data_IF_234785703500
#
_entry.id   IF_234785703500
#
_cell.length_a   1.000
_cell.length_b   1.000
_cell.length_c   1.000
_cell.angle_alpha   90.00
_cell.angle_beta   90.00
_cell.angle_gamma   90.00
#
_symmetry.space_group_name_H-M   'P 1'
#
loop_
_entity.id
_entity.type
_entity.pdbx_description
1 polymer ?
#
# COMPACT_ATOMS: atom_id res chain seq x y z
N UNK A 1 -8.71 4.67 -7.27
CA UNK A 1 -8.91 3.95 -8.20
C UNK A 1 -8.72 4.09 -9.60
N UNK A 2 -9.47 4.53 -10.62
CA UNK A 2 -9.29 5.07 -12.35
C UNK A 2 -8.14 5.93 -12.12
N UNK A 3 -8.17 7.22 -11.70
CA UNK A 3 -6.34 7.54 -12.18
C UNK A 3 -5.45 6.65 -11.66
N UNK A 4 -4.88 5.76 -10.95
CA UNK A 4 -3.98 5.15 -10.90
C UNK A 4 -3.79 3.97 -11.65
N UNK A 5 -4.85 3.30 -11.81
CA UNK A 5 -5.27 2.55 -13.36
C UNK A 5 -4.60 2.60 -14.44
N UNK A 6 -5.64 4.42 -14.94
CA UNK A 6 -5.25 5.10 -15.55
C UNK A 6 -3.89 5.21 -16.25
N UNK A 7 -2.68 5.65 -14.94
CA UNK A 7 -1.52 6.48 -14.61
C UNK A 7 -0.72 4.95 -15.26
N UNK A 8 -0.92 4.13 -14.61
CA UNK A 8 -0.10 2.73 -14.85
C UNK A 8 -0.30 2.38 -16.42
N UNK A 9 -1.99 2.45 -17.21
CA UNK A 9 -1.68 1.79 -18.50
C UNK A 9 -0.96 2.99 -19.27
N UNK A 10 -1.05 4.67 -18.99
CA UNK A 10 -0.87 5.57 -19.81
C UNK A 10 0.78 5.01 -19.84
N UNK A 11 1.50 5.20 -18.19
CA UNK A 11 2.85 4.91 -18.28
C UNK A 11 3.52 3.73 -19.13
N UNK A 12 3.11 2.59 -19.09
CA UNK A 12 3.83 1.53 -19.66
C UNK A 12 3.88 1.80 -21.37
N UNK A 13 3.13 2.68 -21.79
CA UNK A 13 3.61 3.33 -23.27
C UNK A 13 4.77 4.62 -23.53
N UNK A 14 5.22 4.93 -22.34
CA UNK A 14 6.35 5.89 -22.04
C UNK A 14 7.36 5.34 -22.10
N UNK A 15 7.86 4.79 -23.24
CA UNK A 15 9.16 4.38 -23.11
C UNK A 15 10.51 5.63 -22.30
N UNK A 16 10.71 6.87 -22.79
CA UNK A 16 11.14 7.91 -22.48
C UNK A 16 11.02 8.01 -20.92
N UNK A 17 9.70 8.17 -20.77
CA UNK A 17 9.97 8.14 -19.06
C UNK A 17 10.36 7.26 -18.17
N UNK A 18 10.37 5.64 -18.73
CA UNK A 18 10.99 5.17 -18.35
C UNK A 18 12.17 4.71 -17.69
N UNK A 19 12.92 5.41 -18.97
CA UNK A 19 14.23 5.63 -19.20
C UNK A 19 14.72 6.81 -17.99
N UNK A 20 14.12 7.59 -17.67
CA UNK A 20 14.32 8.66 -17.26
C UNK A 20 14.42 8.59 -15.52
N UNK A 21 13.05 7.86 -15.24
CA UNK A 21 12.42 7.69 -13.47
C UNK A 21 13.68 6.21 -13.34
N UNK A 22 14.07 5.02 -14.00
CA UNK A 22 14.65 4.51 -14.33
C UNK A 22 16.30 5.27 -13.18
N UNK A 23 16.77 5.94 -13.46
CA UNK A 23 17.43 7.12 -12.51
C UNK A 23 17.82 7.21 -10.99
N UNK A 24 16.19 7.10 -10.92
CA UNK A 24 15.55 7.20 -9.44
C UNK A 24 15.84 6.03 -8.68
N UNK A 25 17.26 5.38 -8.53
CA UNK A 25 17.46 4.26 -7.49
C UNK A 25 18.10 4.78 -6.52
N UNK A 26 17.65 6.07 -5.99
CA UNK A 26 17.45 6.57 -4.05
C UNK A 26 16.60 6.14 -3.91
N UNK A 27 15.24 6.92 -4.59
CA UNK A 27 14.13 6.50 -4.08
C UNK A 27 13.37 5.11 -3.70
N UNK A 28 13.89 4.19 -5.03
CA UNK A 28 13.80 2.66 -4.56
C UNK A 28 14.48 2.08 -3.57
N UNK A 29 15.80 2.23 -2.93
CA UNK A 29 16.46 2.29 -1.72
C UNK A 29 15.71 2.23 -0.68
N UNK A 30 15.03 4.07 -1.13
CA UNK A 30 14.33 4.23 0.23
C UNK A 30 13.28 3.86 0.70
N UNK A 31 12.18 3.71 -0.47
CA UNK A 31 11.21 3.01 -0.47
C UNK A 31 11.14 1.42 0.30
N UNK A 32 12.19 0.94 -0.45
CA UNK A 32 11.98 -0.38 -0.13
C UNK A 32 12.97 -1.00 1.45
N UNK A 33 13.75 -0.22 1.50
CA UNK A 33 14.17 0.45 3.40
C UNK A 33 13.41 0.75 4.30
N UNK A 34 12.10 1.75 4.08
CA UNK A 34 11.10 1.97 5.36
C UNK A 34 9.89 1.05 5.24
N UNK A 35 9.57 0.30 4.05
CA UNK A 35 8.78 -0.72 3.76
C UNK A 35 8.88 -2.18 4.24
N UNK A 36 10.23 -2.68 4.12
CA UNK A 36 10.60 -4.16 3.97
C UNK A 36 12.03 -4.00 4.55
N UNK A 37 12.99 -3.38 4.57
CA UNK A 37 14.08 -3.78 5.81
C UNK A 37 14.10 -3.24 7.23
N UNK A 38 12.80 -2.52 7.24
CA UNK A 38 12.51 -2.14 8.92
C UNK A 38 11.43 -2.60 9.37
N UNK A 39 11.25 -4.18 8.69
CA UNK A 39 10.74 -5.15 9.35
C UNK A 39 11.63 -5.80 10.37
N UNK A 40 12.90 -5.67 10.38
CA UNK A 40 13.38 -6.01 11.16
C UNK A 40 13.92 -5.36 12.52
N UNK A 41 13.65 -4.36 12.15
CA UNK A 41 13.43 -3.45 13.00
C UNK A 41 12.41 -3.17 14.39
N UNK A 42 11.08 -3.41 13.15
CA UNK A 42 9.75 -3.26 13.80
C UNK A 42 10.00 -5.06 15.14
N UNK A 43 10.41 -6.09 14.85
CA UNK A 43 10.75 -7.23 15.21
C UNK A 43 10.87 -6.62 16.78
N UNK A 44 12.26 -5.90 16.90
CA UNK A 44 12.63 -5.42 18.16
C UNK A 44 11.68 -4.22 19.26
N UNK A 45 10.95 -3.49 17.96
CA UNK A 45 9.80 -2.85 18.92
C UNK A 45 8.78 -3.52 19.30
N UNK A 46 8.41 -4.17 18.53
CA UNK A 46 7.17 -5.03 19.03
C UNK A 46 7.30 -6.70 19.18
N UNK A 47 8.16 -7.62 20.33
CA UNK A 47 8.64 -8.36 20.19
C UNK A 47 7.61 -9.69 20.67
N UNK A 48 6.32 -9.46 21.59
CA UNK A 48 5.41 -9.39 22.06
C UNK A 48 4.32 -9.83 20.46
N UNK A 49 4.75 -9.27 19.75
CA UNK A 49 3.59 -9.20 18.37
C UNK A 49 4.06 -9.95 17.40
N UNK A 50 5.63 -10.06 17.40
CA UNK A 50 6.34 -10.19 16.03
C UNK A 50 7.45 -11.28 15.94
N UNK A 51 7.52 -11.62 17.42
CA UNK A 51 8.63 -13.10 17.19
C UNK A 51 8.08 -14.44 17.08
N UNK A 52 6.69 -14.88 17.01
CA UNK A 52 6.04 -15.85 16.54
C UNK A 52 6.25 -15.85 15.18
N UNK A 53 6.34 -14.79 14.11
CA UNK A 53 6.23 -14.60 12.61
C UNK A 53 7.47 -14.33 12.42
N UNK A 54 8.86 -14.27 13.21
CA UNK A 54 10.57 -14.00 12.16
C UNK A 54 10.49 -14.48 10.74
N UNK A 55 10.18 -15.11 10.79
CA UNK A 55 10.33 -16.43 9.42
C UNK A 55 9.70 -16.08 8.06
N UNK A 56 8.32 -15.71 8.62
CA UNK A 56 7.54 -14.71 7.61
C UNK A 56 8.03 -13.04 7.20
N UNK A 57 8.12 -12.36 8.04
CA UNK A 57 8.61 -11.12 7.68
C UNK A 57 10.39 -11.17 6.74
N UNK A 58 10.97 -12.31 7.51
CA UNK A 58 12.22 -12.11 6.55
C UNK A 58 11.99 -12.57 5.38
N UNK A 59 10.91 -13.55 4.96
CA UNK A 59 10.66 -14.40 3.60
C UNK A 59 10.26 -13.19 2.73
N UNK A 60 9.07 -12.19 3.61
CA UNK A 60 8.93 -10.92 3.01
C UNK A 60 9.76 -9.93 2.47
N UNK A 61 10.54 -9.57 3.33
CA UNK A 61 11.50 -9.05 3.00
C UNK A 61 12.52 -9.21 1.80
N UNK A 62 12.94 -10.70 1.64
CA UNK A 62 13.78 -11.28 0.93
C UNK A 62 12.67 -11.39 -0.70
N UNK A 63 11.38 -11.62 -0.54
CA UNK A 63 10.75 -11.85 -1.83
C UNK A 63 10.50 -10.16 -2.00
N UNK A 64 10.57 -8.69 -1.68
CA UNK A 64 10.72 -7.35 -2.02
C UNK A 64 12.07 -7.18 -2.85
N UNK A 65 13.35 -7.39 -1.95
CA UNK A 65 14.48 -7.65 -2.23
C UNK A 65 14.60 -8.39 -3.89
N UNK A 66 14.20 -9.38 -4.11
CA UNK A 66 14.06 -10.23 -5.20
C UNK A 66 13.02 -9.69 -6.21
N UNK A 67 12.35 -9.33 -5.95
CA UNK A 67 11.29 -8.23 -6.79
C UNK A 67 12.15 -7.18 -7.30
N UNK A 68 12.98 -6.24 -6.40
CA UNK A 68 13.87 -5.10 -6.79
C UNK A 68 14.62 -4.95 -7.90
N UNK A 69 15.29 -6.92 -8.24
CA UNK A 69 16.06 -7.55 -8.92
C UNK A 69 15.31 -7.75 -10.41
N UNK A 70 14.35 -7.75 -10.34
CA UNK A 70 13.58 -8.63 -12.13
C UNK A 70 12.97 -6.91 -12.32
N UNK A 71 13.70 -6.02 -12.45
CA UNK A 71 13.21 -4.78 -13.82
C UNK A 71 11.98 -5.02 -14.43
N UNK A 72 12.17 -5.60 -15.26
CA UNK A 72 10.75 -6.48 -16.27
C UNK A 72 9.88 -6.38 -16.21
N UNK A 73 9.13 -6.58 -14.60
CA UNK A 73 8.47 -6.36 -14.10
C UNK A 73 7.55 -5.48 -13.39
N UNK A 74 8.37 -4.68 -13.73
CA UNK A 74 8.72 -2.80 -13.21
C UNK A 74 8.03 -2.02 -13.89
N UNK A 75 7.04 -1.30 -13.76
CA UNK A 75 6.38 -0.10 -14.34
C UNK A 75 6.46 0.81 -13.13
N UNK A 76 6.04 2.23 -14.18
CA UNK A 76 6.84 3.32 -13.27
C UNK A 76 5.49 4.05 -12.22
N UNK A 77 6.01 4.13 -11.08
CA UNK A 77 4.81 4.21 -10.28
C UNK A 77 5.57 5.61 -9.38
N UNK A 78 4.68 5.94 -8.69
CA UNK A 78 5.04 7.77 -7.65
C UNK A 78 5.60 7.36 -6.67
N UNK A 79 5.64 6.13 -6.04
CA UNK A 79 6.57 5.61 -4.78
C UNK A 79 6.37 5.89 -3.36
N UNK A 80 5.49 7.52 -3.46
CA UNK A 80 4.95 7.71 -2.68
C UNK A 80 3.24 8.32 -2.87
N UNK A 81 2.67 6.94 -3.14
CA UNK A 81 1.07 7.18 -3.65
C UNK A 81 0.82 7.13 -2.35
N UNK A 82 0.23 8.72 -1.27
CA UNK A 82 -0.74 8.57 -0.42
C UNK A 82 -1.76 9.67 -0.06
N UNK A 83 -2.27 9.05 0.37
CA UNK A 83 -3.28 10.26 0.43
C UNK A 83 -3.83 12.18 0.78
N UNK A 84 -2.14 12.51 1.32
CA UNK A 84 -1.38 13.70 1.53
C UNK A 84 -0.88 13.82 0.21
N UNK A 85 -1.10 13.48 -0.83
CA UNK A 85 -0.03 13.62 -1.70
C UNK A 85 -1.35 14.10 -3.05
N UNK A 86 -2.53 13.44 -2.56
CA UNK A 86 -3.91 13.82 -3.89
C UNK A 86 -4.40 15.59 -3.28
N UNK A 87 -4.54 16.16 -4.13
CA UNK A 87 -4.97 17.66 -3.91
C UNK A 87 -6.00 17.37 -4.88
N UNK A 88 -7.49 18.16 -3.69
CA UNK A 88 -8.78 17.93 -4.69
C UNK A 88 -9.19 20.05 -4.23
N UNK A 89 -10.15 20.06 -5.27
CA UNK A 89 -11.02 21.37 -5.34
C UNK A 89 -11.48 21.41 -3.83
N UNK A 90 -11.25 22.85 -3.41
CA UNK A 90 -12.37 23.74 -2.64
C UNK A 90 -13.05 23.38 -2.71
N UNK A 91 -14.22 22.76 -2.84
CA UNK A 91 -15.70 22.54 -3.44
C UNK A 91 -16.42 21.54 -2.88
N UNK A 92 -17.30 21.24 -2.47
CA UNK A 92 -18.32 20.61 -2.30
C UNK A 92 -17.95 19.32 -3.01
N UNK A 93 -18.31 17.34 -3.04
CA UNK A 93 -18.28 16.67 -3.71
C UNK A 93 -19.49 16.39 -3.70
N UNK A 94 -20.30 16.27 -5.04
CA UNK A 94 -21.49 16.46 -5.07
C UNK A 94 -21.62 14.51 -6.24
N UNK A 95 -23.22 14.11 -5.64
CA UNK A 95 -23.15 12.17 -5.97
C UNK A 95 -23.31 12.78 -7.69
N UNK A 96 -22.32 11.67 -8.23
CA UNK A 96 -22.94 12.11 -10.11
C UNK A 96 -21.84 12.62 -10.66
N UNK A 97 -20.70 13.69 -9.82
CA UNK A 97 -19.74 14.40 -10.67
C UNK A 97 -18.41 13.74 -10.19
N UNK A 98 -18.25 13.97 -11.20
CA UNK A 98 -16.21 13.89 -11.46
C UNK A 98 -15.83 14.69 -10.59
N UNK A 99 -15.17 14.59 -9.14
CA UNK A 99 -14.40 15.55 -8.76
C UNK A 99 -12.79 15.25 -9.80
N UNK A 100 -11.93 16.45 -9.91
CA UNK A 100 -10.92 16.23 -10.44
C UNK A 100 -9.66 16.07 -9.41
N UNK A 101 -8.75 15.29 -9.86
CA UNK A 101 -7.79 15.33 -8.54
C UNK A 101 -6.62 15.37 -9.20
N UNK A 102 -5.83 16.43 -8.38
CA UNK A 102 -3.89 16.23 -9.01
C UNK A 102 -3.42 15.91 -7.91
N UNK A 103 -1.95 14.98 -8.71
CA UNK A 103 -1.33 14.27 -8.14
C UNK A 103 0.24 15.27 -8.02
N UNK A 104 0.68 14.99 -6.72
CA UNK A 104 1.44 16.16 -6.30
C UNK A 104 3.31 15.15 -5.87
N UNK A 105 4.16 15.98 -5.78
CA UNK A 105 5.26 14.88 -4.57
C UNK A 105 5.81 14.20 -5.38
N UNK A 106 6.60 14.00 -6.83
CA UNK A 106 6.81 13.26 -7.71
C UNK A 106 8.43 12.66 -6.99
N UNK A 107 9.03 13.43 -6.55
CA UNK A 107 10.56 12.99 -5.59
C UNK A 107 10.96 11.79 -6.01
N UNK A 108 9.70 10.36 -5.12
CA UNK A 108 9.69 9.16 -4.66
C UNK A 108 9.44 8.41 -6.32
N UNK A 109 9.14 8.92 -7.37
CA UNK A 109 8.87 8.49 -8.74
C UNK A 109 10.07 7.45 -8.73
N UNK A 110 9.55 6.00 -9.21
CA UNK A 110 10.65 4.86 -9.55
C UNK A 110 10.19 3.66 -10.41
N UNK A 111 10.75 3.50 -10.83
CA UNK A 111 10.77 1.66 -11.52
C UNK A 111 10.41 0.53 -9.98
N UNK A 112 9.20 0.13 -10.30
CA UNK A 112 8.47 -0.74 -8.94
C UNK A 112 7.38 -1.51 -9.50
N UNK A 113 6.58 -2.24 -8.51
CA UNK A 113 5.74 -3.13 -8.68
C UNK A 113 4.17 -2.22 -8.69
N UNK A 114 3.23 -1.76 -9.48
CA UNK A 114 1.84 -1.01 -9.17
C UNK A 114 1.54 -1.43 -7.71
N UNK A 115 1.43 -2.88 -7.36
CA UNK A 115 0.85 -3.07 -6.39
C UNK A 115 1.32 -2.18 -4.93
N UNK A 116 2.44 -1.59 -5.20
CA UNK A 116 3.38 -0.42 -4.44
C UNK A 116 2.42 0.27 -3.66
N UNK A 117 1.52 1.05 -4.88
CA UNK A 117 1.35 2.61 -4.74
C UNK A 117 -0.22 2.04 -4.03
N UNK A 118 -0.87 0.84 -4.89
CA UNK A 118 -1.79 0.67 -4.80
C UNK A 118 -2.10 0.15 -3.02
N UNK A 119 -1.18 -0.51 -2.18
CA UNK A 119 -0.83 -1.14 -1.44
C UNK A 119 -1.32 -0.32 -0.60
N UNK A 120 -0.35 0.86 -0.30
CA UNK A 120 0.18 2.23 0.05
C UNK A 120 -1.18 3.10 0.34
N UNK A 121 -1.87 3.27 -0.45
CA UNK A 121 -2.80 4.84 -0.23
C UNK A 121 -4.09 3.34 -0.05
N UNK A 122 -4.10 2.07 0.16
CA UNK A 122 -5.17 1.96 0.95
C UNK A 122 -5.10 1.73 2.89
N UNK A 123 -3.42 1.33 2.97
CA UNK A 123 -2.97 1.37 4.29
C UNK A 123 -2.93 2.60 4.82
N UNK A 124 -2.46 4.09 3.89
CA UNK A 124 -3.30 5.23 4.46
C UNK A 124 -4.45 5.44 4.96
N UNK A 125 -5.54 5.15 4.03
CA UNK A 125 -6.61 5.43 4.24
C UNK A 125 -7.53 4.39 5.36
N UNK A 126 -6.95 3.33 5.58
CA UNK A 126 -7.25 2.34 6.33
C UNK A 126 -6.57 2.80 8.08
N UNK A 127 -5.73 3.40 7.90
CA UNK A 127 -4.80 3.88 9.11
C UNK A 127 -5.81 5.09 9.44
N UNK A 128 -6.66 5.81 9.14
CA UNK A 128 -7.68 7.17 9.57
C UNK A 128 -8.68 5.83 10.57
N UNK A 129 -9.12 4.71 9.98
CA UNK A 129 -10.33 4.01 10.56
C UNK A 129 -9.05 3.33 11.94
N UNK A 130 -8.19 2.89 12.18
CA UNK A 130 -7.72 1.74 12.96
C UNK A 130 -7.46 2.66 14.11
N UNK A 131 -6.72 4.37 13.69
CA UNK A 131 -5.74 5.58 14.52
C UNK A 131 -7.25 6.45 15.23
N UNK A 132 -8.51 6.70 14.29
CA UNK A 132 -9.14 7.63 14.28
C UNK A 132 -10.43 7.64 14.85
N UNK A 133 -10.74 6.00 14.12
CA UNK A 133 -12.62 6.11 13.97
C UNK A 133 -12.90 6.28 13.18
N UNK A 134 -12.39 7.04 11.95
CA UNK A 134 -13.08 7.62 10.73
C UNK A 134 -13.81 6.36 9.89
N UNK A 135 -14.92 6.17 9.70
CA UNK A 135 -15.47 5.46 8.98
C UNK A 135 -14.96 5.83 7.73
N UNK A 136 -15.54 7.11 7.09
CA UNK A 136 -15.29 7.36 5.81
C UNK A 136 -13.59 6.90 5.20
N UNK A 137 -13.01 6.56 5.85
CA UNK A 137 -11.62 6.16 5.28
C UNK A 137 -11.60 4.70 5.07
N UNK A 138 -12.83 3.71 5.13
CA UNK A 138 -13.06 2.60 5.21
C UNK A 138 -13.89 2.70 3.35
N UNK A 139 -15.38 4.25 3.67
CA UNK A 139 -15.49 3.79 2.13
C UNK A 139 -15.01 4.36 1.32
N UNK A 140 -13.51 5.20 1.58
CA UNK A 140 -12.88 6.19 0.51
C UNK A 140 -12.00 4.84 0.13
N UNK A 141 -10.99 4.20 0.75
CA UNK A 141 -10.58 2.65 0.13
C UNK A 141 -11.77 1.91 -0.15
N UNK A 142 -12.78 0.86 -0.27
CA UNK A 142 -13.73 0.34 -0.53
C UNK A 142 -13.65 1.41 -2.35
N UNK A 143 -14.01 2.35 -2.37
CA UNK A 143 -14.23 3.15 -3.19
C UNK A 143 -13.21 3.12 -4.62
N UNK A 144 -11.77 3.52 -3.53
CA UNK A 144 -10.45 3.40 -3.96
C UNK A 144 -10.57 1.88 -4.85
N UNK A 145 -10.58 0.98 -4.28
CA UNK A 145 -10.21 -0.46 -4.76
C UNK A 145 -11.34 -0.51 -5.65
N UNK A 146 -12.79 -0.51 -6.03
CA UNK A 146 -14.08 -0.63 -6.61
C UNK A 146 -13.87 0.40 -7.91
N UNK A 147 -13.23 1.06 -7.93
CA UNK A 147 -13.14 2.39 -9.03
C UNK A 147 -11.38 1.88 -9.86
N UNK A 148 -10.38 1.16 -9.03
CA UNK A 148 -9.25 0.72 -9.74
C UNK A 148 -9.59 -1.08 -10.49
N UNK A 149 -11.06 -1.35 -10.19
CA UNK A 149 -11.53 -2.52 -10.70
C UNK A 149 -10.57 -3.71 -10.91
N UNK A 150 -10.66 -4.69 -11.88
CA UNK A 150 -10.76 -6.30 -11.49
C UNK A 150 -9.07 -6.35 -11.41
N UNK A 151 -8.55 -6.80 -10.19
CA UNK A 151 -7.11 -7.51 -10.07
C UNK A 151 -6.68 -9.05 -10.08
N UNK A 152 -5.98 -9.03 -10.48
CA UNK A 152 -5.66 -10.97 -9.98
C UNK A 152 -5.57 -11.16 -8.38
N UNK A 153 -5.53 -12.54 -7.89
CA UNK A 153 -5.55 -12.78 -6.67
C UNK A 153 -4.48 -12.46 -6.53
N UNK A 154 -3.19 -12.74 -7.31
CA UNK A 154 -2.15 -12.39 -7.05
C UNK A 154 -1.19 -11.10 -6.82
N UNK A 155 -1.83 -10.13 -7.41
CA UNK A 155 -1.66 -8.99 -7.08
C UNK A 155 -2.48 -8.23 -5.91
N UNK A 156 -3.54 -8.62 -5.52
CA UNK A 156 -4.16 -8.42 -4.38
C UNK A 156 -3.69 -9.34 -2.84
N UNK A 157 -3.36 -10.02 -2.88
CA UNK A 157 -2.09 -10.47 -1.89
C UNK A 157 -0.42 -9.91 -1.90
N UNK A 158 -0.30 -9.29 -3.14
CA UNK A 158 0.84 -8.44 -3.26
C UNK A 158 0.48 -7.05 -2.49
N UNK A 159 -0.72 -6.34 -2.59
CA UNK A 159 -0.94 -5.33 -2.07
C UNK A 159 -1.13 -5.54 -0.67
N UNK A 160 -1.74 -6.44 -0.25
CA UNK A 160 -2.03 -7.26 0.90
C UNK A 160 -0.63 -6.78 1.77
N UNK A 161 0.36 -7.43 1.47
CA UNK A 161 1.64 -7.50 1.78
C UNK A 161 1.97 -5.84 2.05
N UNK A 162 2.04 -5.19 1.10
CA UNK A 162 2.42 -4.28 0.65
C UNK A 162 1.51 -2.82 2.00
N UNK A 163 0.29 -3.25 2.22
CA UNK A 163 -1.04 -3.04 3.13
C UNK A 163 -0.08 -2.71 4.47
N UNK A 164 -0.54 -3.83 4.71
CA UNK A 164 0.42 -4.95 6.05
C UNK A 164 1.92 -3.82 6.48
N UNK A 165 2.59 -4.41 5.62
CA UNK A 165 3.99 -3.57 5.98
C UNK A 165 4.57 -2.14 5.95
N UNK A 166 3.58 -1.18 5.04
CA UNK A 166 3.42 0.14 5.31
C UNK A 166 2.17 0.51 7.16
N UNK A 167 1.41 -0.48 7.52
CA UNK A 167 0.98 -0.07 8.65
C UNK A 167 2.06 -0.24 9.68
N UNK A 168 2.47 -1.67 9.60
CA UNK A 168 3.71 -2.03 10.85
C UNK A 168 4.81 -1.08 10.14
N UNK A 169 5.72 -0.75 9.50
CA UNK A 169 6.61 0.27 9.19
C UNK A 169 6.86 1.51 9.23
N UNK A 170 5.75 1.90 8.82
CA UNK A 170 5.63 3.61 8.58
C UNK A 170 4.48 4.19 9.42
N UNK A 171 3.30 3.43 9.57
CA UNK A 171 2.19 3.88 10.48
C UNK A 171 3.08 4.10 12.07
N UNK A 172 3.07 2.82 12.33
CA UNK A 172 3.68 2.98 13.77
C UNK A 172 4.78 3.27 14.51
N UNK A 173 4.75 4.67 13.18
CA UNK A 173 6.49 5.45 13.69
C UNK A 173 6.05 7.07 14.01
N UNK A 174 4.91 7.45 13.10
CA UNK A 174 4.67 8.82 13.05
C UNK A 174 3.77 9.30 14.91
N UNK A 175 4.91 10.13 14.96
CA UNK A 175 4.47 10.44 16.42
C UNK A 175 3.03 11.77 16.60
N UNK A 176 2.24 11.05 17.31
CA UNK A 176 0.66 11.89 17.71
C UNK A 176 -0.28 11.33 16.68
N UNK A 177 -0.06 10.02 15.69
CA UNK A 177 -1.18 9.71 15.18
C UNK A 177 -2.02 9.16 16.06
N UNK A 178 -1.93 7.86 17.15
CA UNK A 178 -2.05 7.18 17.83
C UNK A 178 -1.77 7.07 19.39
N UNK A 179 -2.41 6.58 20.53
CA UNK A 179 -2.01 6.08 21.56
C UNK A 179 -0.91 4.97 21.60
N UNK A 180 -0.36 4.70 22.49
CA UNK A 180 0.37 3.36 22.83
C UNK A 180 -0.18 2.26 22.12
N UNK A 181 -1.28 2.42 23.02
CA UNK A 181 -2.37 1.01 22.68
C UNK A 181 -2.67 0.95 21.26
N UNK A 182 -2.83 2.15 20.77
CA UNK A 182 -3.63 2.13 19.66
C UNK A 182 -2.53 1.36 18.38
N UNK A 183 -1.39 2.11 18.55
CA UNK A 183 0.32 2.01 17.64
C UNK A 183 0.49 0.23 18.12
N UNK A 184 0.07 -0.19 19.07
CA UNK A 184 0.38 -1.93 19.14
C UNK A 184 -0.86 -2.57 18.55
N UNK A 185 -2.15 -1.97 18.54
CA UNK A 185 -3.31 -3.06 17.73
C UNK A 185 -2.56 -2.79 16.41
N UNK A 186 -2.38 -1.23 16.13
CA UNK A 186 -2.19 -1.31 14.35
C UNK A 186 -0.76 -2.30 14.20
N UNK A 187 0.34 -2.33 15.09
CA UNK A 187 1.05 -3.11 14.75
C UNK A 187 0.45 -5.05 14.38
N UNK A 188 -0.35 -5.12 15.19
CA UNK A 188 -1.01 -6.58 15.60
C UNK A 188 -1.68 -6.81 14.04
N UNK A 189 -2.49 -5.40 13.49
CA UNK A 189 -3.21 -6.10 12.08
C UNK A 189 -2.57 -6.12 11.31
N UNK A 190 -1.35 -5.17 11.24
CA UNK A 190 -0.47 -5.28 10.33
C UNK A 190 0.45 -6.28 9.86
N UNK A 191 0.78 -7.10 11.26
CA UNK A 191 1.36 -8.66 11.31
C UNK A 191 0.06 -9.78 10.78
N UNK A 192 -0.83 -9.45 11.02
CA UNK A 192 -1.86 -10.39 10.67
C UNK A 192 -2.14 -10.56 9.15
N UNK A 193 -2.39 -9.16 8.53
CA UNK A 193 -2.24 -8.67 7.18
C UNK A 193 -1.15 -9.86 6.58
N UNK A 194 -0.14 -9.06 6.64
CA UNK A 194 1.42 -10.20 6.44
C UNK A 194 1.07 -11.08 6.25
N UNK A 195 1.15 -12.25 7.54
CA UNK A 195 0.54 -13.71 7.03
C UNK A 195 -0.40 -13.96 6.94
N UNK A 196 -1.57 -13.47 6.86
CA UNK A 196 -2.56 -14.13 5.76
C UNK A 196 -2.23 -13.83 4.39
N UNK A 197 -1.74 -12.48 4.20
CA UNK A 197 -1.19 -12.51 2.56
C UNK A 197 0.05 -13.67 2.22
N UNK A 198 0.77 -13.92 2.75
CA UNK A 198 1.93 -14.54 2.86
C UNK A 198 1.53 -15.84 2.15
N UNK A 199 0.57 -16.49 3.32
CA UNK A 199 -0.13 -17.86 3.08
C UNK A 199 -0.81 -17.60 2.06
N UNK A 200 -1.65 -16.53 1.43
CA UNK A 200 -2.78 -16.71 0.17
C UNK A 200 -3.73 -17.25 1.08
N UNK A 201 -4.22 -16.67 2.13
CA UNK A 201 -5.60 -16.78 3.30
C UNK A 201 -6.75 -15.69 2.57
N UNK A 202 -7.16 -16.40 1.52
CA UNK A 202 -8.54 -15.70 1.13
C UNK A 202 -9.27 -15.22 1.90
N UNK A 203 -9.72 -16.68 2.75
CA UNK A 203 -10.56 -16.58 3.54
C UNK A 203 -10.90 -15.77 5.22
N UNK A 204 -9.49 -15.10 5.64
CA UNK A 204 -9.41 -14.38 6.57
C UNK A 204 -9.71 -13.00 6.35
N UNK A 205 -9.66 -12.76 5.35
CA UNK A 205 -9.81 -11.27 4.47
C UNK A 205 -11.06 -11.27 4.16
N UNK A 206 -11.51 -11.80 3.51
CA UNK A 206 -13.30 -12.23 2.93
C UNK A 206 -14.07 -11.40 4.53
N UNK A 207 -13.43 -11.99 5.61
CA UNK A 207 -14.19 -11.93 7.10
C UNK A 207 -14.34 -10.15 7.75
N UNK A 208 -13.10 -9.71 6.86
CA UNK A 208 -12.28 -8.21 7.45
C UNK A 208 -12.89 -7.24 6.84
N UNK A 209 -12.61 -5.76 6.98
CA UNK A 209 -12.66 -4.66 6.35
C UNK A 209 -11.51 -4.41 5.02
N UNK A 210 -11.04 -5.28 4.78
CA UNK A 210 -9.99 -5.53 3.68
C UNK A 210 -10.74 -6.55 2.61
N UNK A 211 -12.18 -7.30 2.79
CA UNK A 211 -13.08 -8.33 1.80
C UNK A 211 -12.94 -7.47 0.37
N UNK A 212 -13.02 -6.45 0.33
CA UNK A 212 -13.22 -5.31 -1.00
C UNK A 212 -11.95 -5.82 -1.70
N UNK A 213 -10.92 -6.12 -1.44
CA UNK A 213 -9.99 -6.63 -1.80
C UNK A 213 -9.61 -8.16 -2.26
N UNK A 214 -10.45 -8.60 -2.44
CA UNK A 214 -10.63 -10.31 -2.92
C UNK A 214 -12.24 -10.57 -3.47
N UNK A 215 -12.93 -9.21 -3.74
CA UNK A 215 -14.10 -9.65 -4.31
C UNK A 215 -14.22 -9.52 -5.78
N UNK A 216 -15.04 -10.44 -6.27
CA UNK A 216 -15.10 -10.85 -7.89
C UNK A 216 -16.39 -9.39 -8.24
N UNK A 217 -15.04 -8.95 -9.00
CA UNK A 217 -16.20 -7.62 -9.90
C UNK A 217 -17.03 -8.22 -10.61
N UNK A 218 -18.31 -7.94 -9.93
CA UNK A 218 -19.76 -8.93 -10.93
C UNK A 218 -19.95 -8.00 -12.62
N UNK A 219 -19.04 -8.33 -13.86
CA UNK A 219 -19.22 -8.04 -14.95
C UNK A 219 -20.37 -7.59 -15.70
#
# INVERSE_FOLDING_TARGET
>A
GRWLKGFVRWSAQQTKHRELVAWNGLAQDVRHMVNFAWLYDRIKDFPVILDDVKDILEQVEQMAAAERKDENKHQIIHGDFWTGNIVLPNAPIQEGTEVPLFVIDWECTQLSLPSVDFGQMIAEMYALWLYKSITAGLWMMEGFIVAYGSITPDFAFRAAIQTGTHLLCITTTFPGWGTAEQVEKVACIGRDIIVHAWKKDRSWFEKGELACLFREVAD
#
